data_IF_883880274055
#
_entry.id   IF_883880274055
#
_cell.length_a   1.000
_cell.length_b   1.000
_cell.length_c   1.000
_cell.angle_alpha   90.00
_cell.angle_beta   90.00
_cell.angle_gamma   90.00
#
_symmetry.space_group_name_H-M   'P 1'
#
loop_
_entity.id
_entity.type
_entity.pdbx_description
1 polymer ?
#
# COMPACT_ATOMS: atom_id res chain seq x y z
N UNK A 1 44.34 45.05 -14.07
CA UNK A 1 42.68 45.26 -14.93
C UNK A 1 41.89 45.16 -13.94
N UNK A 2 41.36 46.29 -13.61
CA UNK A 2 40.44 46.39 -12.23
C UNK A 2 39.47 46.21 -12.81
N UNK A 3 38.21 45.15 -12.05
CA UNK A 3 36.73 44.73 -12.57
C UNK A 3 36.10 45.75 -11.39
N UNK A 4 35.46 46.70 -11.45
CA UNK A 4 34.19 46.88 -11.10
C UNK A 4 32.60 46.15 -10.87
N UNK A 5 32.47 45.96 -9.60
CA UNK A 5 31.23 45.14 -9.32
C UNK A 5 30.12 46.49 -8.91
N UNK A 6 29.28 46.04 -10.12
CA UNK A 6 27.91 47.08 -9.94
C UNK A 6 26.72 46.51 -9.02
N UNK A 7 26.41 46.54 -7.60
CA UNK A 7 25.58 46.52 -7.32
C UNK A 7 24.14 47.62 -7.70
N UNK A 8 23.45 46.64 -7.90
CA UNK A 8 21.84 47.33 -8.11
C UNK A 8 21.16 46.90 -7.20
N UNK A 9 21.30 47.55 -6.16
CA UNK A 9 19.96 48.01 -5.02
C UNK A 9 18.87 48.16 -6.13
N UNK A 10 18.12 47.37 -5.90
CA UNK A 10 15.88 47.64 -6.27
C UNK A 10 15.21 46.67 -5.31
N UNK A 11 14.70 47.25 -4.58
CA UNK A 11 13.63 46.97 -3.87
C UNK A 11 12.33 47.63 -4.22
N UNK A 12 11.31 47.05 -4.39
CA UNK A 12 10.17 47.53 -4.31
C UNK A 12 9.11 46.76 -3.29
N UNK A 13 9.13 47.26 -1.78
CA UNK A 13 8.56 46.49 -0.92
C UNK A 13 6.65 46.84 -2.18
N UNK A 14 5.99 45.91 -1.98
CA UNK A 14 4.38 45.64 -3.01
C UNK A 14 3.60 45.07 -1.10
N UNK A 15 3.35 45.63 -0.19
CA UNK A 15 2.46 45.28 0.71
C UNK A 15 0.99 45.48 -0.14
N UNK A 16 0.81 43.67 -0.08
CA UNK A 16 -0.78 43.52 -0.70
C UNK A 16 -1.27 42.34 0.35
N UNK A 17 -2.45 43.37 1.28
CA UNK A 17 -3.23 42.79 2.06
C UNK A 17 -4.34 42.20 1.38
N UNK A 18 -4.40 40.86 1.50
CA UNK A 18 -5.61 40.14 0.84
C UNK A 18 -6.50 39.65 2.39
N UNK A 19 -7.49 40.24 2.42
CA UNK A 19 -8.52 39.64 3.68
C UNK A 19 -8.98 38.41 3.57
N UNK A 20 -9.36 37.82 5.00
CA UNK A 20 -9.56 36.48 4.39
C UNK A 20 -10.96 36.07 4.58
N UNK A 21 -11.48 35.91 3.65
CA UNK A 21 -13.26 35.54 3.82
C UNK A 21 -13.15 34.15 4.35
N UNK A 22 -13.58 34.01 5.38
CA UNK A 22 -13.37 32.64 6.31
C UNK A 22 -15.50 32.56 6.11
N UNK A 23 -15.54 31.58 5.01
CA UNK A 23 -17.00 31.07 5.06
C UNK A 23 -16.93 29.56 5.75
N UNK A 24 -18.01 29.54 6.46
CA UNK A 24 -18.76 28.85 6.94
C UNK A 24 -19.29 27.48 6.47
N UNK A 25 -18.27 26.06 6.52
CA UNK A 25 -18.96 25.10 5.38
C UNK A 25 -19.85 24.39 6.46
N UNK A 26 -21.55 24.20 6.54
CA UNK A 26 -21.71 23.48 7.27
C UNK A 26 -21.98 21.95 6.85
N UNK A 27 -21.35 21.48 7.81
CA UNK A 27 -21.23 19.69 8.03
C UNK A 27 -22.12 19.07 7.68
N UNK A 28 -23.16 18.13 6.64
CA UNK A 28 -23.91 17.44 6.39
C UNK A 28 -23.20 16.16 7.48
N UNK A 29 -23.56 15.80 8.72
CA UNK A 29 -23.53 14.61 9.49
C UNK A 29 -24.78 13.59 8.80
N UNK A 30 -24.36 12.71 8.07
CA UNK A 30 -25.15 11.73 7.82
C UNK A 30 -25.27 10.66 8.56
N UNK A 31 -26.14 10.54 9.18
CA UNK A 31 -26.12 9.35 10.34
C UNK A 31 -27.40 8.15 9.49
N UNK A 32 -26.30 7.14 9.03
CA UNK A 32 -27.17 6.16 8.39
C UNK A 32 -27.21 4.90 9.41
N UNK A 33 -28.23 4.81 9.73
CA UNK A 33 -28.23 3.66 10.74
C UNK A 33 -29.36 2.51 9.68
N UNK A 34 -28.38 1.45 9.44
CA UNK A 34 -29.13 0.71 8.55
C UNK A 34 -28.98 -0.70 9.64
N UNK A 35 -29.67 -0.79 10.46
CA UNK A 35 -30.25 -2.21 11.44
C UNK A 35 -30.44 -3.12 10.44
N UNK A 36 -30.20 -4.43 10.34
CA UNK A 36 -30.74 -5.40 9.53
C UNK A 36 -30.52 -6.70 10.44
N UNK A 37 -31.89 -6.99 11.06
CA UNK A 37 -31.44 -8.15 11.63
C UNK A 37 -32.30 -9.02 11.12
N UNK A 38 -31.22 -10.11 10.67
CA UNK A 38 -31.84 -11.57 9.57
C UNK A 38 -32.72 -12.36 11.25
N UNK A 39 -33.71 -12.72 11.14
CA UNK A 39 -34.03 -13.30 12.23
C UNK A 39 -33.99 -14.92 11.93
N UNK A 40 -33.35 -15.74 12.76
CA UNK A 40 -33.30 -17.27 12.73
C UNK A 40 -34.93 -17.67 12.97
N UNK A 41 -35.27 -18.74 11.55
CA UNK A 41 -36.30 -19.53 11.81
C UNK A 41 -35.74 -20.24 12.44
N UNK A 42 -36.16 -21.18 13.66
CA UNK A 42 -35.42 -22.11 13.53
C UNK A 42 -36.92 -22.98 13.14
N UNK A 43 -36.90 -23.34 12.68
CA UNK A 43 -37.39 -25.34 12.10
C UNK A 43 -36.66 -26.73 12.58
N UNK A 44 -37.47 -26.55 13.93
CA UNK A 44 -36.87 -28.33 14.13
C UNK A 44 -38.41 -29.25 13.15
N UNK A 45 -37.36 -30.18 12.93
CA UNK A 45 -38.01 -31.32 12.41
C UNK A 45 -38.12 -32.54 12.91
N UNK A 46 -38.65 -33.19 13.94
CA UNK A 46 -38.44 -34.44 14.73
C UNK A 46 -38.44 -35.38 13.54
N UNK A 47 -37.78 -36.32 13.11
CA UNK A 47 -37.70 -37.79 12.49
C UNK A 47 -36.89 -38.95 13.16
N UNK A 48 -37.81 -39.79 13.12
CA UNK A 48 -37.73 -40.73 14.26
C UNK A 48 -36.56 -41.91 13.60
N UNK A 49 -35.84 -42.64 14.40
CA UNK A 49 -34.92 -43.42 14.74
C UNK A 49 -35.83 -44.68 14.11
N UNK A 50 -34.63 -45.65 13.28
CA UNK A 50 -34.31 -46.96 13.99
C UNK A 50 -32.90 -47.42 13.42
N UNK A 51 -32.15 -47.87 14.67
CA UNK A 51 -31.35 -48.81 14.63
C UNK A 51 -31.69 -49.89 13.90
N UNK A 52 -30.28 -50.53 13.19
CA UNK A 52 -29.74 -51.44 13.84
C UNK A 52 -28.28 -51.58 13.75
N UNK A 53 -27.29 -51.98 14.45
CA UNK A 53 -26.02 -52.87 14.22
C UNK A 53 -25.41 -53.37 13.17
N UNK A 54 -23.82 -53.13 12.88
CA UNK A 54 -23.12 -53.97 12.74
C UNK A 54 -21.46 -53.97 12.65
N UNK A 55 -21.12 -54.25 13.87
CA UNK A 55 -19.66 -54.53 13.58
C UNK A 55 -19.05 -53.83 12.80
N UNK A 56 -18.31 -52.83 12.81
CA UNK A 56 -16.95 -52.28 11.97
C UNK A 56 -15.88 -52.24 12.80
N UNK A 57 -14.50 -52.99 12.88
CA UNK A 57 -13.52 -52.09 13.74
C UNK A 57 -12.98 -50.50 12.96
N UNK A 58 -12.70 -50.13 13.75
CA UNK A 58 -12.43 -48.97 14.18
C UNK A 58 -10.42 -49.12 14.08
N UNK A 59 -10.08 -48.47 12.79
CA UNK A 59 -8.91 -48.29 12.51
C UNK A 59 -8.36 -47.01 13.45
N UNK A 60 -7.49 -47.31 14.67
CA UNK A 60 -6.65 -46.68 15.20
C UNK A 60 -6.20 -45.25 14.39
N UNK A 61 -6.69 -44.16 14.20
CA UNK A 61 -6.35 -43.31 14.05
C UNK A 61 -4.48 -42.93 14.48
N UNK A 62 -3.36 -43.16 13.29
CA UNK A 62 -2.02 -42.92 13.85
C UNK A 62 -2.04 -40.99 14.46
N UNK A 63 -1.92 -41.47 15.77
CA UNK A 63 -1.16 -39.89 16.20
C UNK A 63 -0.69 -39.05 15.01
N UNK A 64 -1.47 -38.14 14.56
CA UNK A 64 -0.83 -37.02 13.37
C UNK A 64 -0.13 -36.20 14.73
N UNK A 65 0.92 -35.78 14.95
CA UNK A 65 2.07 -35.42 15.57
C UNK A 65 1.51 -34.40 14.97
N UNK A 66 0.84 -32.87 16.25
CA UNK A 66 0.35 -31.71 16.53
C UNK A 66 1.30 -31.16 15.84
N UNK A 67 1.18 -31.02 14.37
CA UNK A 67 2.24 -29.63 13.95
C UNK A 67 1.74 -28.07 14.96
N UNK A 68 2.67 -28.35 15.64
CA UNK A 68 1.98 -26.67 16.67
C UNK A 68 1.62 -25.53 15.92
N UNK A 69 0.82 -24.90 16.54
CA UNK A 69 0.20 -23.71 15.56
C UNK A 69 0.99 -22.72 14.94
N UNK A 70 1.67 -22.68 13.89
CA UNK A 70 2.26 -21.85 12.32
C UNK A 70 1.59 -20.78 12.84
N UNK A 71 2.36 -19.79 13.76
CA UNK A 71 1.89 -18.30 14.36
C UNK A 71 1.68 -17.91 12.51
N UNK A 72 0.45 -17.62 12.04
CA UNK A 72 0.02 -16.72 11.57
C UNK A 72 0.32 -15.25 12.12
N UNK A 73 1.92 -15.22 11.63
CA UNK A 73 2.38 -14.09 11.82
C UNK A 73 1.82 -13.50 10.60
N UNK A 74 1.11 -12.19 10.48
CA UNK A 74 0.77 -11.50 9.58
C UNK A 74 1.30 -10.51 9.05
N UNK A 75 2.81 -11.56 8.49
CA UNK A 75 4.17 -11.30 7.34
C UNK A 75 3.76 -10.97 6.33
N UNK A 76 2.84 -9.88 6.19
CA UNK A 76 2.56 -9.47 4.51
C UNK A 76 3.89 -9.43 4.06
N UNK A 77 4.75 -10.51 2.70
CA UNK A 77 5.11 -9.64 2.00
C UNK A 77 6.82 -10.23 2.10
N UNK A 78 6.92 -11.54 3.17
CA UNK A 78 8.23 -12.12 3.68
C UNK A 78 9.09 -12.40 2.02
N UNK A 79 8.27 -12.81 1.02
CA UNK A 79 8.66 -13.65 -0.29
C UNK A 79 9.40 -12.61 -0.64
N UNK A 80 9.09 -11.16 -0.50
CA UNK A 80 10.26 -9.79 -0.98
C UNK A 80 10.97 -9.24 -0.84
N UNK A 81 11.13 -9.70 0.77
CA UNK A 81 11.95 -8.85 1.63
C UNK A 81 13.55 -9.00 0.81
N UNK A 82 14.18 -7.59 0.90
CA UNK A 82 15.24 -7.78 0.39
C UNK A 82 15.85 -6.25 -0.50
N UNK A 83 16.80 -6.06 -1.04
CA UNK A 83 17.16 -4.81 -1.34
C UNK A 83 17.06 -4.93 -3.25
N UNK A 84 15.71 -3.63 -3.49
CA UNK A 84 15.56 -3.98 -5.04
C UNK A 84 15.80 -2.31 -5.41
N UNK A 85 16.43 -2.91 -6.72
CA UNK A 85 16.94 -1.37 -7.59
C UNK A 85 15.75 -1.32 -8.94
N UNK A 86 15.04 -0.26 -8.81
CA UNK A 86 14.16 0.34 -9.60
C UNK A 86 14.00 1.34 -10.52
N UNK A 87 13.49 1.23 -11.43
CA UNK A 87 13.42 2.56 -12.68
C UNK A 87 12.12 2.86 -13.04
N UNK A 88 12.10 4.06 -12.98
CA UNK A 88 10.95 4.60 -13.57
C UNK A 88 10.83 5.65 -14.63
N UNK A 89 9.89 5.67 -15.60
CA UNK A 89 9.86 6.38 -17.23
C UNK A 89 8.51 6.86 -16.89
N UNK A 90 8.77 7.98 -17.36
CA UNK A 90 7.68 9.24 -17.98
C UNK A 90 6.60 8.55 -19.28
N UNK A 91 5.47 9.02 -19.07
CA UNK A 91 4.77 7.89 -20.05
C UNK A 91 4.13 9.32 -20.92
N UNK A 92 4.02 10.44 -20.50
CA UNK A 92 3.24 11.73 -20.56
C UNK A 92 3.72 13.36 -20.17
N UNK A 93 5.46 12.89 -19.73
CA UNK A 93 6.05 13.56 -19.25
C UNK A 93 7.79 13.50 -19.59
N UNK A 94 8.51 13.82 -19.86
CA UNK A 94 10.17 13.44 -19.89
C UNK A 94 10.91 13.47 -18.82
N UNK A 95 11.58 12.26 -19.12
CA UNK A 95 12.27 11.97 -17.42
C UNK A 95 12.43 10.43 -17.06
N UNK A 96 13.38 10.00 -16.57
CA UNK A 96 13.56 9.03 -16.09
C UNK A 96 14.66 8.89 -14.54
N UNK A 97 13.52 7.93 -13.30
CA UNK A 97 14.31 8.11 -12.42
C UNK A 97 14.58 6.18 -12.02
N UNK A 98 15.65 6.34 -11.30
CA UNK A 98 15.80 5.30 -10.54
C UNK A 98 16.56 5.17 -8.76
N UNK A 99 16.45 4.34 -8.76
CA UNK A 99 17.05 4.35 -7.00
C UNK A 99 16.73 2.86 -6.30
N UNK A 100 17.21 2.50 -4.92
CA UNK A 100 16.91 1.43 -4.43
C UNK A 100 15.92 1.75 -3.56
N UNK A 101 15.17 0.04 -2.93
CA UNK A 101 14.38 0.04 -1.92
C UNK A 101 14.55 -0.94 -1.33
N UNK A 102 14.36 -0.81 0.43
CA UNK A 102 14.41 -2.03 1.13
C UNK A 102 12.68 -2.48 1.20
N UNK A 103 12.61 -3.96 1.17
CA UNK A 103 11.56 -4.48 1.83
C UNK A 103 11.91 -5.31 2.38
N UNK A 104 10.96 -5.13 3.91
CA UNK A 104 11.42 -5.74 5.04
C UNK A 104 9.85 -6.32 6.17
N UNK A 105 9.71 -7.65 5.73
CA UNK A 105 8.64 -7.68 6.38
C UNK A 105 6.80 -7.45 5.59
N UNK A 106 7.15 -6.97 4.10
CA UNK A 106 6.11 -5.98 3.23
C UNK A 106 6.47 -4.71 3.79
N UNK A 107 7.25 -4.41 4.78
CA UNK A 107 7.38 -3.11 4.62
C UNK A 107 8.35 -2.27 3.63
N UNK A 108 7.76 -1.23 2.34
CA UNK A 108 8.74 -0.58 1.92
C UNK A 108 9.35 0.58 2.13
N UNK A 109 10.62 0.42 2.23
CA UNK A 109 11.66 1.96 2.36
C UNK A 109 12.19 2.13 1.62
N UNK A 110 12.93 3.65 1.29
CA UNK A 110 13.58 4.46 0.98
C UNK A 110 14.11 5.46 0.88
N UNK A 111 15.55 5.66 1.06
CA UNK A 111 16.12 6.49 2.08
C UNK A 111 15.98 6.64 3.52
N UNK A 112 16.16 5.58 4.04
CA UNK A 112 15.56 5.28 5.32
C UNK A 112 14.17 6.15 5.97
N UNK A 113 13.52 6.20 5.41
CA UNK A 113 11.85 6.39 5.11
C UNK A 113 10.92 5.33 4.36
N UNK A 114 9.99 5.24 5.33
CA UNK A 114 8.65 3.93 4.72
C UNK A 114 7.90 4.87 3.62
N UNK A 115 7.94 4.32 2.56
CA UNK A 115 7.08 4.60 1.74
C UNK A 115 5.99 3.82 1.14
N UNK A 116 5.74 2.62 1.79
CA UNK A 116 4.74 2.02 1.20
C UNK A 116 4.77 0.31 1.87
N UNK A 117 4.17 -0.13 1.21
CA UNK A 117 3.53 -1.85 1.19
C UNK A 117 3.54 -2.63 0.03
N UNK A 118 4.29 -4.23 0.23
CA UNK A 118 3.62 -5.14 -0.46
C UNK A 118 2.77 -6.07 0.36
N UNK A 119 1.96 -6.61 -0.33
CA UNK A 119 1.56 -7.47 0.28
C UNK A 119 1.36 -9.12 0.16
N UNK A 120 1.21 -10.03 0.32
CA UNK A 120 1.44 -11.35 0.18
C UNK A 120 1.35 -12.04 -0.76
N UNK A 121 0.49 -11.22 -1.37
CA UNK A 121 0.35 -11.63 -3.21
C UNK A 121 1.08 -11.00 -3.91
N UNK A 122 2.00 -9.95 -3.71
CA UNK A 122 2.75 -9.15 -4.29
C UNK A 122 2.25 -7.58 -4.57
N UNK A 123 1.09 -7.78 -3.98
CA UNK A 123 0.66 -6.24 -4.20
C UNK A 123 1.40 -4.75 -3.74
N UNK A 124 1.80 -4.28 -4.60
CA UNK A 124 2.36 -2.80 -4.21
C UNK A 124 1.92 -1.43 -4.49
N UNK A 125 1.91 -0.65 -3.36
CA UNK A 125 1.36 0.39 -3.00
C UNK A 125 2.64 1.13 -2.46
N UNK A 126 2.58 2.41 -2.80
CA UNK A 126 3.52 3.18 -2.21
C UNK A 126 2.95 5.09 -2.50
N UNK A 127 3.21 5.79 -1.86
CA UNK A 127 3.60 7.11 -1.34
C UNK A 127 4.56 8.04 -1.09
N UNK A 128 5.76 8.88 -1.61
CA UNK A 128 6.38 9.34 -1.64
C UNK A 128 6.65 10.88 -2.09
N UNK A 129 7.64 11.50 -1.75
CA UNK A 129 8.10 12.29 -2.79
C UNK A 129 9.25 12.43 -3.04
N UNK A 130 9.29 12.66 -4.58
CA UNK A 130 10.25 12.87 -5.09
C UNK A 130 11.46 13.60 -4.90
N UNK A 131 13.18 13.35 -5.39
CA UNK A 131 13.62 14.60 -5.32
C UNK A 131 13.57 15.74 -5.55
N UNK A 132 13.09 16.24 -6.38
CA UNK A 132 12.12 17.84 -6.98
C UNK A 132 11.21 17.67 -5.86
N UNK A 133 10.73 17.21 -4.69
CA UNK A 133 9.63 18.03 -3.51
C UNK A 133 8.17 17.50 -4.58
N UNK A 134 7.72 16.89 -5.19
CA UNK A 134 6.62 16.52 -5.81
C UNK A 134 6.35 14.97 -5.51
N UNK A 135 4.73 15.66 -4.51
CA UNK A 135 4.08 14.06 -4.23
C UNK A 135 4.24 12.79 -5.58
N UNK A 136 4.10 11.76 -5.28
CA UNK A 136 4.78 10.74 -6.05
C UNK A 136 3.17 9.31 -5.68
N UNK A 137 2.68 8.64 -6.26
CA UNK A 137 1.96 7.17 -5.81
C UNK A 137 2.43 6.97 -6.54
N UNK A 138 2.66 5.04 -6.08
CA UNK A 138 3.27 3.93 -7.08
C UNK A 138 1.92 2.89 -6.66
N UNK A 139 1.75 2.00 -7.93
CA UNK A 139 1.10 0.87 -7.51
C UNK A 139 1.65 0.23 -8.52
N UNK A 140 1.49 -1.80 -8.21
CA UNK A 140 1.92 -2.69 -9.13
C UNK A 140 1.83 -4.21 -8.36
N UNK A 141 2.85 -4.84 -9.19
CA UNK A 141 2.77 -5.99 -8.26
C UNK A 141 4.55 -6.21 -8.69
N UNK A 142 4.39 -7.00 -7.59
CA UNK A 142 6.03 -7.93 -6.82
C UNK A 142 5.58 -9.48 -7.71
N UNK A 143 6.85 -9.87 -8.29
CA UNK A 143 6.86 -11.66 -8.52
C UNK A 143 8.12 -11.86 -8.60
N UNK A 144 8.22 -12.70 -7.70
CA UNK A 144 9.47 -13.28 -7.75
C UNK A 144 10.50 -12.65 -7.09
N UNK A 145 11.67 -12.09 -8.49
CA UNK A 145 12.78 -10.96 -8.52
C UNK A 145 12.83 -9.70 -9.04
N UNK A 146 11.42 -9.76 -9.48
CA UNK A 146 11.03 -8.47 -10.19
C UNK A 146 9.64 -8.40 -10.20
N UNK A 147 9.44 -6.58 -10.52
CA UNK A 147 8.17 -5.49 -9.86
C UNK A 147 8.19 -5.08 -11.23
N UNK A 148 6.85 -4.86 -11.19
CA UNK A 148 6.48 -3.62 -12.53
C UNK A 148 4.94 -2.80 -11.45
N UNK A 149 5.34 -1.31 -12.53
CA UNK A 149 3.73 -1.17 -12.39
C UNK A 149 3.71 0.36 -12.51
N UNK A 150 2.43 1.02 -12.35
CA UNK A 150 2.41 2.95 -13.09
C UNK A 150 2.61 3.40 -11.60
N UNK A 151 3.03 4.78 -11.75
CA UNK A 151 3.00 5.93 -11.01
C UNK A 151 2.21 6.87 -11.39
N UNK A 152 2.37 8.01 -10.38
CA UNK A 152 1.39 9.45 -10.50
C UNK A 152 2.29 10.25 -9.89
N UNK A 153 2.30 11.16 -10.03
CA UNK A 153 3.09 12.56 -9.78
C UNK A 153 1.72 14.10 -9.32
N UNK A 154 1.92 14.70 -8.31
CA UNK A 154 0.89 16.05 -8.01
C UNK A 154 0.88 16.95 -9.20
N UNK A 155 2.29 17.06 -9.63
CA UNK A 155 2.53 17.67 -10.91
C UNK A 155 1.98 17.39 -12.30
N UNK A 156 0.98 15.98 -12.64
CA UNK A 156 0.15 15.48 -13.57
C UNK A 156 0.74 14.56 -14.51
N UNK A 157 2.70 14.60 -13.69
CA UNK A 157 3.33 13.65 -14.61
C UNK A 157 2.31 11.61 -14.52
N UNK A 158 2.79 11.07 -15.26
CA UNK A 158 2.51 9.46 -15.06
C UNK A 158 3.69 8.84 -15.71
N UNK A 159 3.96 7.58 -15.05
CA UNK A 159 4.69 6.56 -15.94
C UNK A 159 4.49 5.49 -15.54
N UNK A 160 5.59 4.55 -15.57
CA UNK A 160 5.83 2.85 -15.52
C UNK A 160 7.11 2.71 -14.83
N UNK A 161 7.33 1.61 -13.53
CA UNK A 161 8.07 1.49 -13.14
C UNK A 161 8.49 0.28 -13.20
N UNK A 162 9.64 -0.49 -13.16
CA UNK A 162 10.30 -1.91 -13.06
C UNK A 162 11.23 -1.66 -11.98
N UNK A 163 11.07 -3.05 -11.36
CA UNK A 163 11.91 -3.02 -10.16
C UNK A 163 12.59 -4.66 -10.11
N UNK A 164 13.86 -4.72 -9.80
CA UNK A 164 14.53 -6.03 -9.57
C UNK A 164 15.28 -6.43 -8.33
N UNK A 165 14.99 -7.49 -7.65
CA UNK A 165 15.62 -7.54 -6.94
C UNK A 165 17.37 -8.13 -7.02
N UNK A 166 18.47 -7.70 -5.99
CA UNK A 166 19.97 -7.56 -5.99
C UNK A 166 20.50 -8.75 -5.36
#
# INVERSE_FOLDING_TARGET
MKNTIRHRLGMPLLCLSLALLIAPVPALAQSGSAGGSIGNDEKSLSGSRPEPSSDREIPTPRSREAEGPRGSGDGGGSNFDGTWVYTGIGTNCRGSGSGFLVISGGLVSSKNRSIGRVGTDGTYRSASVSDDGVALTATGRMSGNSGSGSYRRADGCNGRWTARRQ
#
